data_IF_238017096979
#
_entry.id   IF_238017096979
#
_cell.length_a   1.000
_cell.length_b   1.000
_cell.length_c   1.000
_cell.angle_alpha   90.00
_cell.angle_beta   90.00
_cell.angle_gamma   90.00
#
_symmetry.space_group_name_H-M   'P 1'
#
loop_
_entity.id
_entity.type
_entity.pdbx_description
1 polymer ?
#
# COMPACT_ATOMS: atom_id res chain seq x y z
N UNK A 1 -1.54 29.94 6.06
CA UNK A 1 -2.24 28.51 6.75
C UNK A 1 -3.28 28.34 5.54
N UNK A 2 -2.90 27.75 4.71
CA UNK A 2 -3.65 27.49 3.51
C UNK A 2 -4.73 25.84 3.54
N UNK A 3 -6.11 26.12 3.80
CA UNK A 3 -7.25 25.41 3.65
C UNK A 3 -6.75 24.50 2.34
N UNK A 4 -5.57 23.74 2.14
CA UNK A 4 -4.96 23.07 0.97
C UNK A 4 -4.86 21.70 1.74
N UNK A 5 -4.47 21.66 2.75
CA UNK A 5 -3.42 20.18 3.47
C UNK A 5 -5.26 19.37 3.83
N UNK A 6 -6.06 19.52 4.01
CA UNK A 6 -6.98 19.19 4.72
C UNK A 6 -7.54 17.74 3.81
N UNK A 7 -7.31 18.09 1.86
CA UNK A 7 -8.18 17.46 0.99
C UNK A 7 -6.94 16.77 0.75
N UNK A 8 -5.38 16.30 1.11
CA UNK A 8 -4.41 15.51 0.57
C UNK A 8 -4.41 14.53 1.48
N UNK A 9 -5.78 14.37 2.68
CA UNK A 9 -5.91 13.21 3.42
C UNK A 9 -7.16 12.34 3.10
N UNK A 10 -8.17 12.72 1.59
CA UNK A 10 -8.77 11.59 1.20
C UNK A 10 -8.16 11.25 0.27
N UNK A 11 -6.73 10.70 0.02
CA UNK A 11 -6.16 9.81 -0.62
C UNK A 11 -6.33 8.48 -0.49
N UNK A 12 -7.87 7.98 -0.68
CA UNK A 12 -7.73 6.72 0.03
C UNK A 12 -8.10 5.96 -1.16
N UNK A 13 -9.00 4.80 -1.57
CA UNK A 13 -8.86 3.82 -2.44
C UNK A 13 -8.89 4.83 -4.05
N UNK A 14 -10.37 6.08 -3.71
CA UNK A 14 -10.02 7.05 -4.58
C UNK A 14 -8.98 7.45 -5.86
N UNK A 15 -7.96 7.19 -4.94
CA UNK A 15 -6.61 8.38 -5.29
C UNK A 15 -5.44 7.26 -5.88
N UNK A 16 -5.53 6.39 -5.74
CA UNK A 16 -4.47 5.40 -5.94
C UNK A 16 -5.08 4.64 -7.35
N UNK A 17 -6.83 4.41 -7.37
CA UNK A 17 -7.09 4.45 -8.79
C UNK A 17 -7.50 5.82 -10.19
N UNK A 18 -7.23 6.72 -9.42
CA UNK A 18 -6.99 7.92 -10.46
C UNK A 18 -5.29 7.93 -11.32
N UNK A 19 -4.17 7.08 -10.71
CA UNK A 19 -2.97 6.90 -10.94
C UNK A 19 -2.68 5.86 -11.77
N UNK A 20 -3.66 4.81 -12.58
CA UNK A 20 -3.26 3.96 -13.23
C UNK A 20 -3.45 2.41 -12.76
N UNK A 21 -4.06 2.03 -11.39
CA UNK A 21 -4.37 0.89 -11.05
C UNK A 21 -5.69 0.23 -11.56
N UNK A 22 -5.51 0.43 -12.68
CA UNK A 22 -7.16 -0.07 -13.74
C UNK A 22 -7.94 -1.51 -13.33
N UNK A 23 -8.14 -1.67 -11.63
CA UNK A 23 -9.02 -2.51 -11.37
C UNK A 23 -10.79 -1.22 -11.18
N UNK A 24 -11.56 -2.24 -12.00
CA UNK A 24 -12.82 -1.16 -11.96
C UNK A 24 -13.31 -0.62 -10.24
N UNK A 25 -13.38 0.43 -9.75
CA UNK A 25 -13.32 1.45 -8.70
C UNK A 25 -13.96 0.46 -7.72
N UNK A 26 -15.09 -0.23 -8.28
CA UNK A 26 -16.06 -1.27 -7.74
C UNK A 26 -15.90 -2.18 -6.95
N UNK A 27 -14.30 -2.86 -7.93
CA UNK A 27 -13.56 -4.07 -7.20
C UNK A 27 -12.96 -4.17 -6.01
N UNK A 28 -12.45 -2.39 -5.66
CA UNK A 28 -12.04 -2.58 -3.77
C UNK A 28 -12.81 -1.54 -3.11
N UNK A 29 -14.10 -1.59 -3.54
CA UNK A 29 -15.12 -0.73 -2.60
C UNK A 29 -15.80 -1.88 -1.56
N UNK A 30 -15.74 -1.76 -0.19
CA UNK A 30 -15.98 -2.87 0.70
C UNK A 30 -14.93 -3.94 0.71
N UNK A 31 -13.95 -3.61 0.47
CA UNK A 31 -12.71 -4.70 0.95
C UNK A 31 -11.18 -3.51 1.86
N UNK A 32 -10.70 -3.97 2.26
CA UNK A 32 -9.77 -3.51 2.81
C UNK A 32 -8.57 -3.39 2.04
N UNK A 33 -8.00 -2.59 2.30
CA UNK A 33 -6.36 -2.49 1.20
C UNK A 33 -5.17 -2.22 1.70
N UNK A 34 -3.84 -2.48 1.69
CA UNK A 34 -2.99 -2.43 2.31
C UNK A 34 -2.19 -2.24 0.64
N UNK A 35 -1.75 -0.77 1.30
CA UNK A 35 -0.64 -0.26 0.32
C UNK A 35 0.85 -0.35 0.47
N UNK A 36 1.61 -0.47 -0.34
CA UNK A 36 2.86 -0.75 0.18
C UNK A 36 4.10 -0.17 -1.04
N UNK A 37 4.52 1.23 -0.75
CA UNK A 37 5.58 2.15 -1.72
C UNK A 37 6.58 1.17 -1.02
N UNK A 38 7.68 0.90 -2.21
CA UNK A 38 8.59 -0.07 -2.33
C UNK A 38 9.37 0.63 -3.58
N UNK A 39 10.92 0.41 -4.05
CA UNK A 39 11.60 -0.16 -4.49
C UNK A 39 12.68 -1.13 -4.89
N UNK A 40 13.44 -1.44 -5.85
CA UNK A 40 14.25 -2.58 -6.31
C UNK A 40 15.38 -2.67 -5.17
N UNK A 41 16.25 -1.35 -5.27
CA UNK A 41 16.90 -1.31 -4.43
C UNK A 41 17.08 -0.78 -2.57
N UNK A 42 15.87 -0.40 -2.24
CA UNK A 42 15.74 -0.86 -1.16
C UNK A 42 16.15 -1.68 -0.48
N UNK A 43 16.70 -1.97 0.40
CA UNK A 43 17.31 -2.83 1.50
C UNK A 43 15.73 -3.59 2.27
N UNK A 44 15.72 -2.54 3.57
CA UNK A 44 14.63 -2.45 4.31
C UNK A 44 12.80 -3.58 3.04
N UNK A 45 13.00 -2.76 2.25
CA UNK A 45 11.73 -3.16 1.08
C UNK A 45 11.91 -4.75 0.66
N UNK A 46 13.12 -5.20 0.69
CA UNK A 46 13.34 -5.99 0.62
C UNK A 46 13.15 -7.71 1.51
N UNK A 47 13.63 -7.00 2.90
CA UNK A 47 13.65 -7.73 3.98
C UNK A 47 12.19 -7.59 4.53
N UNK A 48 11.48 -6.98 4.17
CA UNK A 48 9.59 -7.21 4.13
C UNK A 48 8.83 -7.92 3.04
N UNK A 49 9.38 -8.43 1.63
CA UNK A 49 8.74 -8.56 0.68
C UNK A 49 8.47 -9.67 0.55
N UNK A 50 9.28 -10.90 1.61
CA UNK A 50 8.06 -11.79 1.67
C UNK A 50 7.21 -12.48 2.61
N UNK A 51 7.41 -11.34 4.08
CA UNK A 51 6.93 -11.11 4.97
C UNK A 51 5.27 -11.06 4.31
N UNK A 52 5.08 -9.44 3.12
CA UNK A 52 3.83 -8.99 2.65
C UNK A 52 3.68 -10.15 1.54
N UNK A 53 3.76 -10.54 1.07
CA UNK A 53 3.61 -12.04 -0.20
C UNK A 53 2.90 -12.96 0.69
N UNK A 54 3.62 -13.45 1.96
CA UNK A 54 2.41 -14.31 2.50
C UNK A 54 1.53 -14.37 3.66
N UNK A 55 1.55 -12.94 3.82
CA UNK A 55 0.23 -12.04 4.03
C UNK A 55 -0.42 -11.94 3.24
N UNK A 56 -0.53 -11.40 1.73
CA UNK A 56 -1.07 -11.49 0.64
C UNK A 56 -2.30 -13.28 0.16
N UNK A 57 -1.33 -13.77 0.14
CA UNK A 57 -1.66 -15.25 0.40
C UNK A 57 -2.57 -15.54 1.04
N UNK A 58 -2.71 -15.31 2.83
CA UNK A 58 -3.63 -15.39 3.61
C UNK A 58 -4.73 -14.68 3.74
N UNK A 59 -4.38 -13.69 3.14
CA UNK A 59 -6.01 -12.54 3.39
C UNK A 59 -6.50 -12.27 2.35
N UNK A 60 -6.33 -12.34 0.94
CA UNK A 60 -6.81 -12.27 -0.44
C UNK A 60 -8.28 -12.68 -0.69
N UNK A 61 -8.69 -13.63 0.36
CA UNK A 61 -10.01 -14.58 -0.25
C UNK A 61 -10.95 -13.72 0.98
N UNK A 62 -10.37 -13.08 2.01
CA UNK A 62 -10.74 -12.39 2.89
C UNK A 62 -11.36 -11.17 2.91
N UNK A 63 -11.58 -10.48 1.90
CA UNK A 63 -12.14 -9.05 1.54
C UNK A 63 -11.00 -8.45 1.42
N UNK A 64 -9.67 -8.28 1.45
CA UNK A 64 -8.13 -7.77 1.14
C UNK A 64 -7.76 -7.41 0.28
N UNK A 65 -6.98 -6.32 -0.55
CA UNK A 65 -6.69 -6.36 -1.03
C UNK A 65 -5.37 -5.44 -1.08
N UNK A 66 -4.05 -6.52 -1.80
CA UNK A 66 -2.66 -5.76 -1.53
C UNK A 66 -2.01 -5.31 -2.78
N UNK A 67 -1.94 -3.25 -3.29
CA UNK A 67 -1.14 -2.80 -3.86
C UNK A 67 0.14 -2.24 -3.86
N UNK A 68 1.31 -2.63 -4.54
CA UNK A 68 2.75 -2.29 -4.54
C UNK A 68 2.86 -1.03 -5.29
N UNK A 69 3.32 0.34 -5.26
CA UNK A 69 3.83 1.30 -5.51
C UNK A 69 5.22 1.39 -5.45
N UNK A 70 5.35 1.03 -7.08
CA UNK A 70 7.00 1.14 -7.29
C UNK A 70 7.40 2.20 -7.65
N UNK A 71 8.23 2.90 -6.77
CA UNK A 71 8.80 4.74 -6.90
C UNK A 71 10.43 4.71 -7.37
N UNK A 72 10.68 5.41 -7.72
CA UNK A 72 12.08 5.67 -8.22
C UNK A 72 13.27 4.61 -8.51
N UNK A 73 12.27 4.10 -9.46
CA UNK A 73 13.06 2.40 -9.72
C UNK A 73 13.04 1.99 -10.90
N UNK A 74 14.03 1.28 -11.90
CA UNK A 74 14.26 0.67 -13.11
C UNK A 74 12.96 -0.19 -13.33
N UNK A 75 12.12 -0.20 -14.16
CA UNK A 75 11.20 -1.25 -14.39
C UNK A 75 11.84 -2.47 -14.44
N UNK A 76 13.04 -3.01 -14.99
CA UNK A 76 13.84 -4.15 -15.24
C UNK A 76 13.54 -4.78 -13.75
N UNK A 77 14.32 -3.71 -12.82
CA UNK A 77 14.80 -4.26 -11.95
C UNK A 77 13.69 -4.58 -10.74
N UNK A 78 12.12 -3.31 -10.79
CA UNK A 78 11.06 -3.72 -9.98
C UNK A 78 10.65 -5.22 -10.67
N UNK A 79 10.42 -5.65 -11.87
CA UNK A 79 10.63 -7.32 -12.02
C UNK A 79 11.19 -8.01 -11.63
N UNK A 80 12.40 -8.09 -11.60
CA UNK A 80 13.04 -9.00 -11.09
C UNK A 80 13.36 -9.15 -9.77
N UNK A 81 13.24 -7.90 -9.30
CA UNK A 81 12.81 -8.00 -7.32
C UNK A 81 11.07 -9.09 -7.12
N UNK A 82 10.36 -8.65 -7.77
CA UNK A 82 8.98 -9.26 -7.89
C UNK A 82 8.86 -10.90 -8.12
N UNK A 83 9.91 -10.77 -9.57
CA UNK A 83 10.24 -12.50 -9.32
C UNK A 83 10.57 -12.82 -8.25
N UNK A 84 12.08 -12.38 -8.02
CA UNK A 84 12.88 -13.06 -6.86
C UNK A 84 12.11 -13.35 -5.56
N UNK A 85 10.87 -12.37 -5.45
CA UNK A 85 10.12 -12.63 -4.11
C UNK A 85 9.17 -13.19 -4.12
N UNK A 86 8.57 -14.03 -5.63
CA UNK A 86 7.34 -14.59 -5.87
C UNK A 86 6.05 -13.59 -5.34
N UNK A 87 6.36 -12.13 -5.39
CA UNK A 87 5.24 -11.20 -5.55
C UNK A 87 4.14 -11.44 -6.26
N UNK A 88 2.62 -11.54 -5.91
CA UNK A 88 1.59 -12.17 -7.02
C UNK A 88 0.60 -10.89 -6.69
N UNK A 89 0.84 -10.28 -5.52
CA UNK A 89 -0.20 -9.27 -5.66
C UNK A 89 0.03 -8.11 -6.29
N UNK A 90 -0.97 -7.04 -6.65
CA UNK A 90 -0.92 -5.97 -8.16
C UNK A 90 0.24 -4.88 -7.82
N UNK A 91 1.24 -4.72 -8.47
CA UNK A 91 1.65 -3.72 -8.58
C UNK A 91 1.86 -2.89 -9.75
N UNK A 92 2.09 -1.44 -9.36
CA UNK A 92 2.38 -0.28 -10.94
C UNK A 92 3.43 0.33 -10.13
N UNK A 93 4.07 0.75 -10.90
CA UNK A 93 5.20 1.93 -10.88
C UNK A 93 4.75 3.32 -10.91
N UNK A 94 5.17 4.08 -10.39
CA UNK A 94 4.42 5.76 -10.32
C UNK A 94 6.23 6.50 -10.44
N UNK A 95 5.67 6.17 -11.71
CA UNK A 95 6.76 7.14 -12.97
C UNK A 95 7.37 8.18 -12.70
N UNK A 96 5.85 8.79 -12.27
CA UNK A 96 6.04 10.84 -11.75
C UNK A 96 6.38 11.26 -10.53
N UNK A 97 6.27 9.83 -9.98
CA UNK A 97 6.27 10.43 -8.06
C UNK A 97 4.78 10.79 -7.76
N UNK A 98 3.91 11.30 -8.31
CA UNK A 98 2.78 12.03 -8.04
C UNK A 98 2.23 11.33 -6.88
N UNK A 99 2.23 9.80 -7.17
CA UNK A 99 1.50 8.91 -6.41
C UNK A 99 1.80 9.13 -4.69
N UNK A 100 3.11 8.60 -5.02
CA UNK A 100 4.34 9.07 -3.28
C UNK A 100 4.00 10.49 -3.08
N UNK A 101 4.02 11.67 -3.71
CA UNK A 101 3.84 12.97 -3.46
C UNK A 101 2.25 13.19 -2.62
N UNK A 102 1.27 12.87 -3.53
CA UNK A 102 0.10 12.99 -2.69
C UNK A 102 -0.31 12.15 -1.65
N UNK A 103 -0.14 11.30 -1.67
CA UNK A 103 0.07 10.18 -0.35
C UNK A 103 0.68 10.89 0.92
N UNK A 104 1.77 12.07 1.03
CA UNK A 104 2.82 12.28 1.66
C UNK A 104 3.47 11.34 2.08
N UNK A 105 4.03 10.60 1.03
CA UNK A 105 5.36 9.59 0.96
C UNK A 105 6.51 10.38 1.22
N UNK A 106 6.98 10.25 2.23
CA UNK A 106 8.52 10.47 2.37
C UNK A 106 9.59 9.81 2.49
N UNK A 107 9.39 8.75 2.63
CA UNK A 107 10.59 7.20 2.16
C UNK A 107 9.81 5.78 1.97
N UNK A 108 11.12 5.29 1.52
CA UNK A 108 10.67 3.96 1.50
C UNK A 108 11.36 2.82 2.36
N UNK A 109 10.64 1.57 2.70
CA UNK A 109 8.84 1.08 2.54
C UNK A 109 8.62 2.07 3.51
N UNK A 110 7.32 2.27 2.76
CA UNK A 110 5.64 3.21 3.82
C UNK A 110 4.89 2.15 3.41
N UNK A 111 3.82 2.14 4.09
CA UNK A 111 2.62 1.40 3.98
C UNK A 111 1.62 1.71 4.85
N UNK A 112 -0.25 1.83 3.86
CA UNK A 112 -1.07 2.34 4.16
C UNK A 112 -2.00 1.14 4.74
N UNK A 113 -2.72 1.37 5.58
CA UNK A 113 -3.67 0.24 5.83
C UNK A 113 -5.08 0.89 5.46
N UNK A 114 -5.99 0.91 5.03
CA UNK A 114 -7.06 1.33 4.48
C UNK A 114 -8.41 0.25 5.27
N UNK A 115 -9.31 1.13 5.43
CA UNK A 115 -11.08 0.14 5.76
C UNK A 115 -11.46 -0.07 4.46
N UNK A 116 -12.63 -0.94 4.58
CA UNK A 116 -13.70 -1.16 3.88
C UNK A 116 -14.17 -0.26 3.10
N UNK A 117 -14.52 1.18 3.83
CA UNK A 117 -15.20 2.61 3.74
C UNK A 117 -13.91 3.34 3.04
N UNK A 118 -12.77 3.14 3.18
CA UNK A 118 -11.45 3.51 2.11
C UNK A 118 -10.86 4.65 3.36
N UNK A 119 -11.06 4.61 4.14
CA UNK A 119 -10.25 5.36 5.24
C UNK A 119 -9.48 5.03 5.33
N UNK A 120 -7.79 5.75 5.74
CA UNK A 120 -6.51 5.29 6.31
C UNK A 120 -6.61 4.90 7.80
N UNK A 121 -6.64 3.60 7.89
CA UNK A 121 -6.86 2.97 9.61
C UNK A 121 -5.50 3.37 9.76
N UNK A 122 -4.32 2.97 9.14
CA UNK A 122 -2.98 2.69 10.06
C UNK A 122 -1.80 3.55 8.84
N UNK A 123 -0.76 4.10 8.99
CA UNK A 123 0.38 4.32 8.37
C UNK A 123 1.52 4.32 9.12
N UNK A 124 2.59 3.24 8.39
CA UNK A 124 3.92 2.25 9.09
C UNK A 124 5.00 2.90 7.78
N UNK A 125 5.91 3.95 8.56
CA UNK A 125 7.38 3.67 8.34
C UNK A 125 8.03 2.99 8.57
N UNK A 126 8.80 2.67 7.13
CA UNK A 126 10.02 0.93 7.70
C UNK A 126 9.16 0.02 7.47
N UNK A 127 10.17 -1.19 7.58
CA UNK A 127 10.22 -2.18 7.44
C UNK A 127 8.77 -2.91 8.28
N UNK A 128 7.75 -3.88 7.22
CA UNK A 128 6.68 -4.21 8.72
C UNK A 128 7.29 -5.47 8.59
N UNK A 129 6.96 -6.07 9.98
CA UNK A 129 6.69 -7.19 10.51
C UNK A 129 5.58 -7.92 10.23
N UNK A 130 5.58 -9.26 10.45
CA UNK A 130 4.37 -10.29 9.63
C UNK A 130 3.55 -9.64 10.76
N UNK A 131 3.50 -9.94 12.30
CA UNK A 131 3.14 -9.21 13.33
C UNK A 131 2.23 -7.86 13.17
N UNK A 132 2.66 -6.99 12.44
CA UNK A 132 2.02 -6.04 12.22
C UNK A 132 0.94 -6.00 11.43
N UNK A 133 1.71 -6.66 10.43
CA UNK A 133 0.30 -6.71 8.96
C UNK A 133 -0.81 -7.51 9.21
N UNK A 134 -0.55 -8.46 9.93
CA UNK A 134 -1.88 -9.34 10.55
C UNK A 134 -2.91 -8.64 11.64
N UNK A 135 -1.98 -7.73 12.27
CA UNK A 135 -2.68 -7.29 13.21
C UNK A 135 -3.39 -5.64 12.47
N UNK A 136 -3.05 -5.55 11.54
CA UNK A 136 -3.21 -4.26 10.73
C UNK A 136 -4.53 -4.30 9.82
N UNK A 137 -4.31 -5.39 9.40
CA UNK A 137 -5.04 -5.83 8.69
C UNK A 137 -6.73 -6.34 9.27
N UNK A 138 -6.02 -7.63 10.06
CA UNK A 138 -7.33 -7.77 11.13
C UNK A 138 -8.25 -5.95 11.82
N UNK A 139 -7.61 -5.07 12.26
CA UNK A 139 -7.83 -3.96 12.77
C UNK A 139 -8.56 -3.13 11.40
N UNK A 140 -8.49 -2.97 10.40
CA UNK A 140 -8.84 -2.85 9.00
C UNK A 140 -9.99 -3.15 8.72
N UNK A 141 -9.88 -4.65 8.80
CA UNK A 141 -11.35 -5.18 8.83
C UNK A 141 -12.40 -5.52 9.56
N UNK A 142 -12.04 -4.83 10.61
CA UNK A 142 -13.41 -4.70 11.63
C UNK A 142 -13.57 -3.19 11.95
N UNK A 143 -13.17 -2.22 11.02
CA UNK A 143 -13.68 -1.14 10.81
C UNK A 143 -12.88 -0.10 11.76
N UNK A 144 -12.30 -0.41 12.79
CA UNK A 144 -11.55 0.45 13.95
C UNK A 144 -10.20 1.34 13.27
N UNK A 145 -10.75 2.56 13.01
CA UNK A 145 -9.90 3.84 13.17
C UNK A 145 -9.44 3.95 14.30
N UNK A 146 -7.60 3.67 14.25
CA UNK A 146 -6.51 3.92 15.43
C UNK A 146 -7.01 5.78 15.87
N UNK A 147 -7.13 5.94 16.95
CA UNK A 147 -7.25 7.23 17.30
C UNK A 147 -6.19 7.72 18.17
N UNK A 148 -5.27 8.20 16.98
CA UNK A 148 -4.01 8.72 17.19
C UNK A 148 -3.15 9.17 16.05
N UNK A 149 -3.62 10.75 15.70
CA UNK A 149 -2.37 11.74 14.87
C UNK A 149 -1.64 12.43 15.42
#
# INVERSE_FOLDING_TARGET
MRLGFVLAILAGIAGLLAYGFSRDSKDLRGKAVLVNFWASWCVHCRAEAGALESAWQKYKDRGVVFLGVNIQDKEEDARAFMKEFGITYLNGQDASGKIAVDHGVWGIPESFFIDPQGRITYKHAGELKTSTITSKLDDALRGFVSAEA
#
